data_IF_054242965327
#
_entry.id   IF_054242965327
#
_cell.length_a   1.000
_cell.length_b   1.000
_cell.length_c   1.000
_cell.angle_alpha   90.00
_cell.angle_beta   90.00
_cell.angle_gamma   90.00
#
_symmetry.space_group_name_H-M   'P 1'
#
loop_
_entity.id
_entity.type
_entity.pdbx_description
1 polymer ?
#
# COMPACT_ATOMS: atom_id res chain seq x y z
N UNK A 1 3.68 -31.52 28.09
CA UNK A 1 2.61 -31.16 26.90
C UNK A 1 2.10 -29.72 26.37
N UNK A 2 2.74 -28.75 26.39
CA UNK A 2 2.48 -27.74 27.11
C UNK A 2 1.49 -26.93 26.09
N UNK A 3 0.47 -26.87 26.29
CA UNK A 3 -1.09 -26.05 26.23
C UNK A 3 -0.40 -24.51 25.37
N UNK A 4 0.09 -24.36 24.41
CA UNK A 4 -0.10 -23.00 23.61
C UNK A 4 -1.49 -22.53 23.20
N UNK A 5 -1.82 -21.59 24.25
CA UNK A 5 -3.36 -21.04 24.34
C UNK A 5 -3.08 -19.73 23.32
N UNK A 6 -3.94 -20.23 21.85
CA UNK A 6 -4.47 -19.39 20.86
C UNK A 6 -5.29 -18.40 21.43
N UNK A 7 -5.01 -17.35 21.96
CA UNK A 7 -5.58 -16.05 22.42
C UNK A 7 -6.40 -15.84 21.31
N UNK A 8 -7.26 -16.40 20.70
CA UNK A 8 -8.13 -15.67 19.87
C UNK A 8 -9.15 -13.92 20.25
N UNK A 9 -8.36 -13.00 20.08
CA UNK A 9 -9.02 -11.64 20.55
C UNK A 9 -10.69 -11.67 19.55
N UNK A 10 -11.34 -11.71 20.62
CA UNK A 10 -12.92 -11.47 19.44
C UNK A 10 -13.03 -9.78 19.73
N UNK A 11 -13.04 -9.21 18.30
CA UNK A 11 -13.18 -7.78 18.07
C UNK A 11 -14.27 -7.89 17.43
N UNK A 12 -15.80 -7.29 18.60
CA UNK A 12 -16.84 -7.22 18.50
C UNK A 12 -17.10 -6.10 17.62
N UNK A 13 -16.85 -5.60 16.74
CA UNK A 13 -17.43 -4.75 15.11
C UNK A 13 -15.57 -3.70 14.60
N UNK A 14 -14.78 -5.32 14.22
CA UNK A 14 -13.81 -4.81 13.96
C UNK A 14 -14.16 -5.01 12.03
N UNK A 15 -13.73 -4.12 11.29
CA UNK A 15 -13.82 -4.19 9.72
C UNK A 15 -12.53 -4.77 9.17
N UNK A 16 -12.61 -5.68 8.12
CA UNK A 16 -11.21 -5.67 8.04
C UNK A 16 -11.06 -4.83 6.87
N UNK A 17 -9.41 -4.97 6.97
CA UNK A 17 -8.70 -3.73 6.06
C UNK A 17 -7.49 -4.48 5.64
N UNK A 18 -7.12 -4.19 3.93
CA UNK A 18 -6.15 -4.93 3.50
C UNK A 18 -5.53 -3.90 3.79
N UNK A 19 -4.45 -3.63 4.54
CA UNK A 19 -3.05 -2.90 5.00
C UNK A 19 -1.32 -3.39 4.78
N UNK A 20 -0.57 -2.36 4.26
CA UNK A 20 0.96 -2.77 4.91
C UNK A 20 1.01 -2.68 5.76
N UNK A 21 1.73 -4.26 6.34
CA UNK A 21 2.63 -4.51 7.97
C UNK A 21 4.10 -4.27 6.86
N UNK A 22 4.47 -3.40 8.40
CA UNK A 22 5.80 -2.76 7.90
C UNK A 22 6.45 -4.49 8.82
N UNK A 23 7.88 -5.12 8.36
CA UNK A 23 8.69 -5.78 9.14
C UNK A 23 10.11 -5.08 8.26
N UNK A 24 10.80 -4.91 9.78
CA UNK A 24 12.22 -4.72 9.66
C UNK A 24 12.78 -5.38 10.06
N UNK A 25 14.23 -5.13 9.48
CA UNK A 25 15.42 -4.42 9.83
C UNK A 25 15.96 -3.42 9.43
N UNK A 26 16.52 -3.05 10.64
CA UNK A 26 16.51 -1.56 10.64
C UNK A 26 17.24 -0.72 9.69
N UNK A 27 17.12 -0.13 8.82
CA UNK A 27 17.49 0.76 7.71
C UNK A 27 16.85 0.63 6.59
N UNK A 28 16.77 -0.95 6.28
CA UNK A 28 15.56 -1.76 5.05
C UNK A 28 14.18 -1.75 5.19
N UNK A 29 13.21 -1.17 5.04
CA UNK A 29 11.45 -0.93 5.05
C UNK A 29 11.04 -1.53 4.40
N UNK A 30 10.41 -3.12 5.01
CA UNK A 30 10.17 -3.78 4.04
C UNK A 30 8.63 -4.29 4.25
N UNK A 31 7.70 -3.85 3.56
CA UNK A 31 6.38 -4.11 3.44
C UNK A 31 5.40 -5.63 3.01
N UNK A 32 5.33 -5.84 4.38
CA UNK A 32 4.12 -7.42 4.28
C UNK A 32 3.04 -6.64 3.97
N UNK A 33 1.85 -7.12 2.77
CA UNK A 33 0.79 -7.24 2.79
C UNK A 33 0.34 -8.57 3.44
N UNK A 34 -0.56 -8.58 4.33
CA UNK A 34 -0.81 -9.63 5.20
C UNK A 34 -1.24 -10.86 3.79
N UNK A 35 -1.40 -10.62 2.51
CA UNK A 35 -1.25 -11.45 1.53
C UNK A 35 -0.48 -11.67 0.26
N UNK A 36 0.78 -10.77 0.54
CA UNK A 36 2.17 -10.22 -0.89
C UNK A 36 2.84 -9.65 -0.07
N UNK A 37 4.17 -8.90 -0.70
CA UNK A 37 5.08 -8.56 -0.81
C UNK A 37 5.59 -7.40 -1.31
N UNK A 38 5.70 -5.86 -0.49
CA UNK A 38 6.07 -4.65 -1.18
C UNK A 38 7.95 -4.50 -0.64
N UNK A 39 8.90 -3.74 -1.81
CA UNK A 39 9.83 -3.68 -1.24
C UNK A 39 10.01 -2.11 -1.83
N UNK A 40 10.27 -0.91 -1.05
CA UNK A 40 9.81 0.11 -1.28
C UNK A 40 11.28 0.97 -1.79
N UNK A 41 12.17 -0.07 -1.21
CA UNK A 41 13.69 0.65 -1.99
C UNK A 41 14.28 0.10 -3.59
N UNK A 42 14.69 0.73 -3.88
CA UNK A 42 15.05 0.34 -5.81
C UNK A 42 16.17 -1.05 -5.55
N UNK A 43 15.63 -1.73 -6.47
CA UNK A 43 16.63 -2.72 -6.86
C UNK A 43 18.39 -2.30 -7.37
N UNK A 44 18.96 -2.66 -7.78
CA UNK A 44 19.97 -2.56 -8.45
C UNK A 44 20.05 -2.12 -10.33
N UNK A 45 18.60 -2.79 -10.03
CA UNK A 45 17.83 -2.09 -11.39
C UNK A 45 16.97 -1.07 -11.74
N UNK A 46 17.30 -0.11 -10.66
CA UNK A 46 16.21 1.06 -10.21
C UNK A 46 14.83 0.70 -10.04
N UNK A 47 14.22 -0.59 -10.16
CA UNK A 47 12.93 -1.03 -10.37
C UNK A 47 12.42 -1.34 -8.73
N UNK A 48 10.87 -0.56 -8.16
CA UNK A 48 10.24 -1.23 -7.27
C UNK A 48 10.02 -2.37 -7.32
N UNK A 49 9.52 -3.69 -6.95
CA UNK A 49 9.37 -4.53 -6.94
C UNK A 49 7.98 -4.96 -5.74
N UNK A 50 6.58 -4.92 -6.32
CA UNK A 50 5.59 -5.22 -5.94
C UNK A 50 5.02 -7.09 -6.02
N UNK A 51 4.93 -8.20 -5.12
CA UNK A 51 4.06 -9.08 -5.89
C UNK A 51 2.76 -8.64 -5.20
N UNK A 52 1.67 -8.89 -5.96
CA UNK A 52 0.40 -8.78 -5.48
C UNK A 52 -0.75 -9.98 -5.90
N UNK A 53 -1.19 -10.51 -4.94
CA UNK A 53 -2.22 -11.89 -5.82
C UNK A 53 -3.88 -11.00 -6.32
N UNK A 54 -3.50 -10.61 -7.26
CA UNK A 54 -4.76 -10.18 -7.54
C UNK A 54 -6.45 -10.88 -7.45
N UNK A 55 -5.94 -12.51 -7.55
CA UNK A 55 -7.39 -12.95 -7.49
C UNK A 55 -7.96 -13.11 -5.52
N UNK A 56 -7.05 -13.07 -4.95
CA UNK A 56 -6.82 -12.93 -3.71
C UNK A 56 -7.94 -11.86 -3.33
N UNK A 57 -6.93 -10.46 -4.07
CA UNK A 57 -7.49 -8.83 -3.61
C UNK A 57 -8.84 -8.43 -3.88
N UNK A 58 -9.29 -9.60 -5.19
CA UNK A 58 -10.50 -9.17 -6.14
C UNK A 58 -11.51 -9.90 -5.13
N UNK A 59 -11.38 -11.32 -4.23
CA UNK A 59 -11.95 -11.61 -3.11
C UNK A 59 -12.58 -11.09 -2.19
N UNK A 60 -11.51 -10.45 -1.77
CA UNK A 60 -11.66 -9.48 -0.59
C UNK A 60 -12.27 -8.05 -0.59
N UNK A 61 -12.53 -7.82 -1.81
CA UNK A 61 -13.26 -6.47 -2.54
C UNK A 61 -14.39 -6.55 -2.63
N UNK A 62 -14.91 -7.58 -3.40
CA UNK A 62 -16.07 -8.52 -3.33
C UNK A 62 -16.84 -8.53 -2.33
N UNK A 63 -15.67 -8.75 -0.65
CA UNK A 63 -16.47 -9.45 0.69
C UNK A 63 -16.67 -8.01 1.40
N UNK A 64 -16.14 -6.39 0.76
CA UNK A 64 -16.50 -5.22 1.11
C UNK A 64 -15.39 -4.94 2.06
N UNK A 65 -14.04 -5.53 1.45
CA UNK A 65 -13.38 -5.13 2.59
C UNK A 65 -12.67 -3.84 2.63
N UNK A 66 -12.41 -3.01 3.22
CA UNK A 66 -11.69 -1.36 3.28
C UNK A 66 -9.87 -1.67 2.66
N UNK A 67 -10.22 -1.09 1.15
CA UNK A 67 -8.62 -0.87 1.18
C UNK A 67 -8.11 0.50 1.90
N UNK A 68 -6.27 0.64 2.69
CA UNK A 68 -6.03 1.59 2.80
C UNK A 68 -5.36 2.49 1.82
N UNK A 69 -5.14 3.58 2.11
CA UNK A 69 -5.06 4.32 1.13
C UNK A 69 -3.84 4.36 0.53
N UNK A 70 -2.74 3.51 1.32
CA UNK A 70 -1.21 2.85 0.60
C UNK A 70 -1.54 1.77 -1.02
N UNK A 71 -2.92 1.12 -0.58
CA UNK A 71 -3.09 -0.14 -1.60
C UNK A 71 -3.68 0.58 -2.78
N UNK A 72 -4.32 1.49 -2.15
CA UNK A 72 -5.65 1.97 -3.73
C UNK A 72 -4.62 2.78 -4.26
N UNK A 73 -3.15 3.13 -4.02
CA UNK A 73 -2.00 4.16 -4.80
C UNK A 73 -1.94 3.09 -5.36
N UNK A 74 -1.33 2.33 -4.90
CA UNK A 74 -0.57 1.29 -5.46
C UNK A 74 -1.16 -0.12 -7.05
N UNK A 75 -2.53 -0.20 -6.49
CA UNK A 75 -3.13 -0.68 -7.60
C UNK A 75 -4.14 0.02 -8.31
N UNK A 76 -3.96 2.09 -8.19
CA UNK A 76 -4.03 2.58 -9.31
C UNK A 76 -3.04 2.90 -10.04
N UNK A 77 -1.35 2.89 -9.90
CA UNK A 77 -0.52 2.47 -10.85
C UNK A 77 -0.52 1.16 -11.27
N UNK A 78 -1.51 0.06 -11.05
CA UNK A 78 -1.53 -1.01 -11.49
C UNK A 78 -2.39 -1.18 -13.21
N UNK A 79 -3.46 0.01 -12.67
CA UNK A 79 -4.46 0.18 -13.53
C UNK A 79 -5.40 -0.67 -13.32
N UNK A 80 -5.71 -0.97 -11.80
CA UNK A 80 -6.63 -2.64 -11.50
C UNK A 80 -7.86 -1.29 -10.75
N UNK A 81 -7.80 -0.09 -10.38
CA UNK A 81 -8.35 0.62 -9.55
C UNK A 81 -8.12 2.36 -10.12
N UNK A 82 -9.13 3.47 -10.49
CA UNK A 82 -8.72 4.41 -11.00
C UNK A 82 -7.60 5.28 -10.07
N UNK A 83 -7.26 5.76 -10.22
CA UNK A 83 -5.86 6.81 -9.47
C UNK A 83 -6.52 7.58 -8.65
N UNK A 84 -5.86 7.16 -7.25
CA UNK A 84 -6.82 7.68 -6.06
C UNK A 84 -6.29 9.67 -6.26
N UNK A 85 -7.46 10.30 -6.26
CA UNK A 85 -7.45 11.70 -6.65
C UNK A 85 -6.30 12.07 -5.97
N UNK A 86 -5.81 12.09 -4.78
CA UNK A 86 -4.82 12.59 -4.00
C UNK A 86 -3.47 12.24 -4.40
N UNK A 87 -3.24 11.46 -5.57
CA UNK A 87 -1.99 10.90 -6.30
C UNK A 87 -2.20 12.23 -7.24
N UNK A 88 -3.06 12.69 -8.24
CA UNK A 88 -3.11 14.02 -9.02
C UNK A 88 -2.68 14.95 -8.58
N UNK A 89 -3.14 15.25 -7.23
CA UNK A 89 -3.32 16.35 -6.66
C UNK A 89 -1.74 16.62 -6.46
N UNK A 90 -0.64 15.05 -5.70
CA UNK A 90 0.18 15.47 -5.55
C UNK A 90 1.80 15.40 -6.84
N UNK A 91 1.16 14.66 -7.78
CA UNK A 91 1.27 15.59 -9.21
C UNK A 91 1.65 16.73 -9.79
N UNK A 92 0.03 17.41 -9.24
CA UNK A 92 0.17 18.77 -9.76
C UNK A 92 0.84 20.03 -8.51
N UNK A 93 1.31 19.55 -7.47
CA UNK A 93 1.85 20.46 -6.61
C UNK A 93 3.13 20.49 -6.66
N UNK A 94 4.76 20.06 -7.06
CA UNK A 94 5.26 19.86 -7.68
C UNK A 94 5.37 21.14 -8.99
N UNK A 95 4.29 20.74 -10.12
CA UNK A 95 4.79 21.66 -11.22
C UNK A 95 4.29 22.95 -11.10
N UNK A 96 2.90 23.50 -9.94
CA UNK A 96 3.04 25.03 -9.65
C UNK A 96 4.22 25.20 -8.90
N UNK A 97 4.65 24.38 -7.99
CA UNK A 97 6.11 25.00 -7.38
C UNK A 97 7.33 25.49 -8.42
N UNK A 98 7.52 24.49 -9.21
CA UNK A 98 8.26 24.59 -10.45
C UNK A 98 8.18 25.81 -11.38
N UNK A 99 6.61 25.98 -11.66
CA UNK A 99 6.47 27.47 -12.24
C UNK A 99 6.68 28.66 -11.72
N UNK A 100 6.37 28.27 -10.33
CA UNK A 100 6.47 29.66 -9.74
C UNK A 100 7.85 30.29 -9.48
N UNK A 101 8.69 28.90 -9.50
CA UNK A 101 10.41 29.48 -9.50
C UNK A 101 10.94 29.35 -10.56
N UNK A 102 10.30 29.86 -12.07
CA UNK A 102 10.14 30.16 -13.36
C UNK A 102 10.13 31.11 -13.74
N UNK A 103 8.63 32.04 -13.04
CA UNK A 103 8.60 33.03 -13.26
C UNK A 103 8.89 34.22 -12.17
N UNK A 104 9.51 33.34 -11.23
CA UNK A 104 10.40 34.71 -10.49
C UNK A 104 11.88 35.11 -10.73
N UNK A 105 12.32 34.22 -11.60
CA UNK A 105 13.83 34.60 -12.39
C UNK A 105 13.49 35.61 -13.65
#
# INVERSE_FOLDING_TARGET
MTQLLSTAKAYHRGHLTIRLALSDCANQPFYHIHLDSYDPLPNSHGKKIVALNLDQIWHWIHYGTHLSQQVEKILGLSGFVPVHPMMITYAERPQRKGGLLLASQ
#
